data_IF_587288103803
#
_entry.id   IF_587288103803
#
_cell.length_a   1.000
_cell.length_b   1.000
_cell.length_c   1.000
_cell.angle_alpha   90.00
_cell.angle_beta   90.00
_cell.angle_gamma   90.00
#
_symmetry.space_group_name_H-M   'P 1'
#
loop_
_entity.id
_entity.type
_entity.pdbx_description
1 polymer ?
#
# COMPACT_ATOMS: atom_id res chain seq x y z
N UNK A 1 14.92 -19.73 -20.51
CA UNK A 1 15.47 -21.07 -20.01
C UNK A 1 14.54 -20.46 -18.56
N UNK A 2 13.37 -21.33 -18.60
CA UNK A 2 11.97 -21.61 -17.47
C UNK A 2 12.67 -22.42 -16.72
N UNK A 3 13.75 -21.90 -15.42
CA UNK A 3 14.28 -22.99 -13.84
C UNK A 3 12.67 -22.86 -13.59
N UNK A 4 11.76 -24.32 -13.39
CA UNK A 4 11.20 -24.00 -12.45
C UNK A 4 11.32 -24.59 -11.30
N UNK A 5 10.99 -23.84 -10.15
CA UNK A 5 11.55 -23.72 -8.49
C UNK A 5 10.62 -24.88 -7.80
N UNK A 6 10.93 -25.71 -6.91
CA UNK A 6 10.32 -26.49 -6.54
C UNK A 6 9.48 -26.04 -5.62
N UNK A 7 8.27 -26.81 -5.48
CA UNK A 7 6.76 -26.33 -4.57
C UNK A 7 6.90 -27.10 -3.45
N UNK A 8 7.05 -26.49 -2.58
CA UNK A 8 7.27 -26.94 -1.08
C UNK A 8 5.80 -27.46 -0.42
N UNK A 9 5.35 -28.54 0.16
CA UNK A 9 4.59 -28.82 0.60
C UNK A 9 4.62 -28.01 2.37
N UNK A 10 5.72 -27.58 2.68
CA UNK A 10 5.69 -26.35 3.89
C UNK A 10 6.67 -25.87 3.99
N UNK A 11 6.42 -24.90 2.92
CA UNK A 11 7.20 -24.04 2.61
C UNK A 11 7.81 -23.34 4.41
N UNK A 12 9.23 -22.83 4.15
CA UNK A 12 9.73 -21.96 5.48
C UNK A 12 9.44 -20.62 5.19
N UNK A 13 9.10 -19.90 4.43
CA UNK A 13 8.69 -18.87 4.11
C UNK A 13 7.54 -18.72 3.35
N UNK A 14 6.22 -18.82 3.65
CA UNK A 14 4.65 -18.79 3.42
C UNK A 14 4.41 -16.89 2.80
N UNK A 15 5.19 -16.20 3.20
CA UNK A 15 4.67 -14.74 3.16
C UNK A 15 5.69 -13.88 2.94
N UNK A 16 5.98 -13.04 1.79
CA UNK A 16 6.63 -12.02 1.79
C UNK A 16 6.50 -10.52 1.05
N UNK A 17 7.46 -9.65 1.33
CA UNK A 17 7.09 -8.16 1.28
C UNK A 17 8.34 -7.86 0.66
N UNK A 18 8.52 -7.11 -0.82
CA UNK A 18 9.05 -6.27 -1.86
C UNK A 18 8.84 -5.23 -1.36
N UNK A 19 9.65 -4.18 -0.62
CA UNK A 19 8.92 -3.00 -0.24
C UNK A 19 10.12 -2.10 -1.27
N UNK A 20 9.67 -1.30 -2.17
CA UNK A 20 10.39 0.59 -3.00
C UNK A 20 10.17 1.78 -1.89
N UNK A 21 11.38 2.13 -1.20
CA UNK A 21 10.62 3.51 -0.61
C UNK A 21 11.53 3.93 -2.27
N UNK A 22 10.52 5.25 -2.22
CA UNK A 22 10.49 6.55 -3.17
C UNK A 22 11.01 8.09 -3.21
N UNK A 23 11.78 8.66 -2.91
CA UNK A 23 11.67 10.36 -2.60
C UNK A 23 10.58 11.20 -4.04
N UNK A 24 9.36 10.52 -3.76
CA UNK A 24 8.61 11.41 -4.33
C UNK A 24 8.43 13.11 -4.22
N UNK A 25 8.43 13.71 -5.34
CA UNK A 25 8.10 15.60 -5.41
C UNK A 25 7.05 15.79 -4.33
N UNK A 26 7.51 16.82 -3.42
CA UNK A 26 7.03 17.48 -2.57
C UNK A 26 5.64 18.08 -3.20
N UNK A 27 4.88 17.81 -2.31
CA UNK A 27 2.99 18.38 -2.54
C UNK A 27 2.13 17.52 -3.84
N UNK A 28 3.26 16.11 -4.42
CA UNK A 28 2.22 14.99 -4.80
C UNK A 28 1.51 14.80 -4.30
N UNK A 29 0.07 14.54 -4.35
CA UNK A 29 -1.16 13.91 -4.22
C UNK A 29 -1.13 12.43 -4.86
N UNK A 30 -1.82 11.55 -3.87
CA UNK A 30 -1.48 10.58 -3.96
C UNK A 30 -2.57 10.32 -5.16
N UNK A 31 -3.83 10.71 -5.59
CA UNK A 31 -4.52 10.72 -6.24
C UNK A 31 -4.83 11.05 -7.59
N UNK A 32 -3.25 11.49 -7.90
CA UNK A 32 -2.36 11.69 -9.17
C UNK A 32 -2.08 10.47 -9.63
N UNK A 33 -1.31 9.31 -8.84
CA UNK A 33 -0.99 8.27 -9.17
C UNK A 33 -1.68 7.18 -9.86
N UNK A 34 -3.00 7.20 -9.50
CA UNK A 34 -4.39 6.48 -9.22
C UNK A 34 -4.05 5.86 -11.23
N UNK A 35 -4.50 6.60 -11.73
CA UNK A 35 -4.58 6.30 -13.19
C UNK A 35 -3.13 5.28 -13.98
N UNK A 36 -2.44 5.88 -13.64
CA UNK A 36 -1.04 5.03 -13.96
C UNK A 36 -0.68 3.71 -13.08
N UNK A 37 -1.09 4.01 -12.01
CA UNK A 37 -1.27 2.65 -11.17
C UNK A 37 -2.08 2.00 -11.57
N UNK A 38 -3.08 2.16 -12.46
CA UNK A 38 -4.23 1.55 -12.57
C UNK A 38 -3.71 0.75 -14.23
N UNK A 39 -3.62 1.33 -15.21
CA UNK A 39 -2.89 1.20 -16.51
C UNK A 39 -1.88 0.01 -15.88
N UNK A 40 -0.70 0.03 -15.07
CA UNK A 40 -0.01 -0.32 -14.58
C UNK A 40 0.00 -2.09 -14.12
N UNK A 41 -0.99 -2.28 -13.43
CA UNK A 41 -0.99 -3.06 -12.48
C UNK A 41 -2.28 -4.12 -12.55
N UNK A 42 -3.69 -3.27 -13.74
CA UNK A 42 -4.64 -4.20 -13.99
C UNK A 42 -4.81 -5.15 -14.63
N UNK A 43 -3.61 -5.51 -15.27
CA UNK A 43 -3.18 -6.80 -15.85
C UNK A 43 -3.18 -8.30 -15.04
N UNK A 44 -2.19 -8.07 -14.26
CA UNK A 44 -2.16 -8.79 -12.78
C UNK A 44 -3.21 -8.81 -11.65
N UNK A 45 -3.25 -7.19 -11.24
CA UNK A 45 -3.97 -7.29 -9.82
C UNK A 45 -5.39 -6.46 -10.53
N UNK A 46 -6.39 -6.90 -11.21
CA UNK A 46 -7.29 -6.04 -11.39
C UNK A 46 -8.38 -5.65 -10.53
N UNK A 47 -8.59 -5.87 -9.25
CA UNK A 47 -8.94 -5.11 -8.59
C UNK A 47 -8.33 -4.35 -7.85
N UNK A 48 -8.55 -2.70 -7.78
CA UNK A 48 -8.15 -1.95 -7.23
C UNK A 48 -9.30 -1.37 -5.68
N UNK A 49 -8.96 -0.73 -4.78
CA UNK A 49 -9.10 -0.65 -3.60
C UNK A 49 -8.43 1.24 -3.14
N UNK A 50 -9.37 1.88 -3.05
CA UNK A 50 -8.23 3.06 -1.74
C UNK A 50 -8.54 2.70 -0.30
N UNK A 51 -7.60 3.31 0.33
CA UNK A 51 -7.09 2.84 1.52
C UNK A 51 -7.21 4.47 1.82
N UNK A 52 -8.20 4.67 2.96
CA UNK A 52 -8.56 6.10 3.55
C UNK A 52 -7.86 5.65 4.91
N UNK A 53 -6.81 6.87 5.00
CA UNK A 53 -6.18 7.34 6.24
C UNK A 53 -6.94 8.57 6.73
N UNK A 54 -7.75 8.35 8.39
CA UNK A 54 -7.65 9.65 9.36
C UNK A 54 -6.90 9.40 10.40
N UNK A 55 -6.37 10.72 11.00
CA UNK A 55 -5.60 10.99 11.54
C UNK A 55 -5.97 11.90 12.60
N UNK A 56 -6.06 11.79 14.42
CA UNK A 56 -6.87 12.89 15.34
C UNK A 56 -5.50 13.02 15.92
N UNK A 57 -5.03 14.47 15.68
CA UNK A 57 -3.95 14.64 17.24
C UNK A 57 -4.91 15.23 18.00
N UNK A 58 -4.50 15.23 19.17
CA UNK A 58 -5.38 15.57 20.56
C UNK A 58 -4.10 16.38 21.51
N UNK A 59 -3.90 17.52 21.31
CA UNK A 59 -3.01 18.16 22.46
C UNK A 59 -3.24 18.65 23.81
N UNK A 60 -3.20 18.47 25.05
CA UNK A 60 -3.44 19.09 26.38
C UNK A 60 -2.44 20.32 26.76
N UNK A 61 -3.13 21.27 26.70
CA UNK A 61 -1.70 22.16 27.19
C UNK A 61 -2.17 22.15 28.61
N UNK A 62 -1.05 22.72 29.48
CA UNK A 62 -0.78 22.53 30.95
C UNK A 62 -1.70 23.96 31.04
N UNK A 63 -2.08 25.20 30.41
CA UNK A 63 -2.92 26.10 30.94
C UNK A 63 -4.72 25.23 30.55
N UNK A 64 -4.65 24.26 30.49
CA UNK A 64 -6.21 24.03 30.26
C UNK A 64 -6.89 23.58 29.00
N UNK A 65 -5.73 24.22 27.79
CA UNK A 65 -6.08 24.49 26.49
C UNK A 65 -6.15 23.21 25.74
N UNK A 66 -7.40 22.93 24.48
CA UNK A 66 -7.46 21.41 24.18
C UNK A 66 -7.12 22.18 22.55
N UNK A 67 -6.11 21.88 21.87
CA UNK A 67 -5.65 21.67 20.80
C UNK A 67 -6.50 20.45 19.96
N UNK A 68 -7.16 20.34 18.85
CA UNK A 68 -7.02 19.49 17.66
C UNK A 68 -6.59 19.54 16.67
N UNK A 69 -6.27 18.51 15.98
CA UNK A 69 -6.36 18.59 14.66
C UNK A 69 -6.18 17.35 14.17
N UNK A 70 -6.93 17.13 13.06
CA UNK A 70 -7.61 16.18 12.14
C UNK A 70 -7.06 16.32 10.83
N UNK A 71 -6.27 14.94 9.95
CA UNK A 71 -6.10 14.90 8.90
C UNK A 71 -6.95 13.53 8.14
N UNK A 72 -7.50 14.10 6.85
CA UNK A 72 -8.74 13.00 6.60
C UNK A 72 -7.41 12.77 4.64
N UNK A 73 -7.42 11.62 4.21
CA UNK A 73 -7.42 11.37 2.95
C UNK A 73 -6.72 10.36 2.31
N UNK A 74 -6.12 10.12 1.12
CA UNK A 74 -6.06 8.39 0.53
C UNK A 74 -4.77 8.66 1.18
N UNK A 75 -4.37 7.43 1.99
CA UNK A 75 -2.66 6.56 2.26
C UNK A 75 -2.50 5.65 1.29
N UNK A 76 -3.39 5.17 0.44
CA UNK A 76 -2.73 4.14 -0.31
C UNK A 76 -3.60 3.84 -1.48
N UNK A 77 -3.37 3.23 -2.72
CA UNK A 77 -4.05 2.62 -3.31
C UNK A 77 -3.49 0.68 -3.55
N UNK A 78 -4.43 0.30 -3.09
CA UNK A 78 -4.49 -1.53 -3.25
C UNK A 78 -4.92 -2.51 -4.07
N UNK A 79 -3.87 -2.80 -4.86
CA UNK A 79 -4.15 -3.71 -6.20
C UNK A 79 -4.08 -5.20 -5.44
N UNK A 80 -5.47 -5.88 -6.22
CA UNK A 80 -5.15 -7.24 -5.18
C UNK A 80 -5.38 -8.30 -6.55
N UNK A 81 -4.67 -9.34 -6.39
CA UNK A 81 -4.81 -10.60 -7.61
C UNK A 81 -6.02 -10.95 -7.45
N UNK A 82 -6.75 -12.03 -8.54
CA UNK A 82 -8.19 -12.34 -8.03
C UNK A 82 -8.27 -13.43 -7.16
N UNK A 83 -7.00 -14.39 -7.03
CA UNK A 83 -6.57 -15.27 -5.76
C UNK A 83 -6.34 -14.94 -4.72
N UNK A 84 -6.36 -13.34 -4.64
CA UNK A 84 -6.57 -12.31 -3.46
C UNK A 84 -5.08 -12.98 -2.81
N UNK A 85 -4.13 -13.52 -3.24
CA UNK A 85 -2.69 -14.25 -2.49
C UNK A 85 -1.81 -13.23 -3.08
N UNK A 86 -1.90 -11.99 -3.56
CA UNK A 86 -1.01 -11.17 -3.75
C UNK A 86 -1.59 -9.62 -4.17
N UNK A 87 -0.77 -8.59 -3.48
CA UNK A 87 -1.25 -7.28 -3.68
C UNK A 87 -0.45 -6.79 -3.72
N UNK A 88 -0.68 -5.37 -4.87
CA UNK A 88 0.19 -3.96 -4.61
C UNK A 88 0.02 -3.01 -3.76
N UNK A 89 0.87 -2.31 -3.40
CA UNK A 89 0.31 -1.17 -2.26
C UNK A 89 0.98 -0.03 -2.96
N UNK A 90 -0.01 1.15 -3.55
CA UNK A 90 1.00 2.17 -4.19
C UNK A 90 0.62 3.37 -2.79
N UNK A 91 1.69 4.12 -2.25
CA UNK A 91 2.00 5.16 -1.41
C UNK A 91 2.23 6.39 -1.88
N UNK A 92 2.49 7.30 -0.66
CA UNK A 92 2.40 8.63 -1.18
C UNK A 92 4.06 8.74 -1.13
N UNK A 93 5.29 7.47 -0.08
CA UNK A 93 6.45 7.13 -0.37
C UNK A 93 7.09 5.87 -1.21
N UNK A 94 6.21 5.77 -1.83
CA UNK A 94 6.65 4.27 -2.50
C UNK A 94 5.48 3.22 -3.07
N UNK A 95 6.09 2.09 -3.29
CA UNK A 95 5.16 0.49 -3.51
C UNK A 95 5.81 -0.73 -2.85
N UNK A 96 4.58 -1.20 -2.62
CA UNK A 96 5.52 -2.80 -2.10
C UNK A 96 4.25 -4.05 -3.09
N UNK A 97 5.08 -5.00 -3.07
CA UNK A 97 4.37 -6.62 -3.44
C UNK A 97 4.30 -6.99 -1.96
N UNK A 98 3.45 -7.80 -2.02
CA UNK A 98 2.94 -8.57 -0.94
C UNK A 98 2.74 -9.81 -1.18
N UNK A 99 3.40 -10.61 -1.06
CA UNK A 99 2.68 -12.54 -0.92
C UNK A 99 2.64 -12.77 0.37
N UNK A 100 0.72 -12.55 0.46
CA UNK A 100 0.10 -13.48 1.22
C UNK A 100 0.32 -14.59 2.09
N UNK A 101 -0.21 -15.24 3.08
CA UNK A 101 0.06 -16.45 3.36
C UNK A 101 -1.41 -17.96 2.15
N UNK A 102 -0.47 -19.02 1.57
CA UNK A 102 -1.44 -19.47 0.92
C UNK A 102 -2.98 -20.29 1.35
#
# INVERSE_FOLDING_TARGET
MSDSFPTLTHPPIVEAVVDFDCDLPPGLELKALEKSAREKFEDHYPSMQPRLMQEMRLQAGADGTFNSSMKHGIDAFLFRQSDHKQLVQVRRTGFSFNRLAP
#
